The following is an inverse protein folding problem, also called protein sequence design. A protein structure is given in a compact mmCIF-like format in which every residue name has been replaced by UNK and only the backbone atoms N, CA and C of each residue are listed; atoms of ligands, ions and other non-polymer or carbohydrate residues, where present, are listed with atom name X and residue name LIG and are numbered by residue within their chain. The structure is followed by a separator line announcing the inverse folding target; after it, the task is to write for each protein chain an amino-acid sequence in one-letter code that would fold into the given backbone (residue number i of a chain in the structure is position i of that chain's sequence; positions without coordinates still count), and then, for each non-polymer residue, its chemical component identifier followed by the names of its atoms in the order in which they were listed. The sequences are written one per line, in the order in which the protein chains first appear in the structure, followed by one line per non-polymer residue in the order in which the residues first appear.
data_IF_511011877545
#
_entry.id   IF_511011877545
#
_cell.length_a   1.000
_cell.length_b   1.000
_cell.length_c   1.000
_cell.angle_alpha   90.00
_cell.angle_beta   90.00
_cell.angle_gamma   90.00
#
_symmetry.space_group_name_H-M   'P 1'
#
loop_
_entity.id
_entity.type
_entity.pdbx_description
1 polymer ?
2 non-polymer ?
3 water ?
#
# COMPACT_ATOMS: atom_id res chain seq x y z
N UNK A 3 0.62 14.67 3.93
CA UNK A 3 1.43 13.98 2.88
C UNK A 3 0.82 12.63 2.56
N UNK A 4 0.55 12.37 1.28
CA UNK A 4 0.40 11.01 0.78
C UNK A 4 1.57 10.31 0.01
N UNK A 5 1.48 8.99 -0.05
CA UNK A 5 2.40 8.14 -0.82
C UNK A 5 1.71 6.80 -0.96
N UNK A 6 1.93 6.12 -2.07
CA UNK A 6 1.45 4.75 -2.25
C UNK A 6 2.10 3.82 -1.23
N UNK A 7 1.54 2.61 -1.10
CA UNK A 7 2.02 1.62 -0.14
C UNK A 7 3.26 0.87 -0.63
N UNK A 8 3.36 0.65 -1.94
CA UNK A 8 4.32 -0.28 -2.52
C UNK A 8 5.21 0.43 -3.54
N UNK A 9 6.35 -0.19 -3.82
CA UNK A 9 7.32 0.36 -4.76
C UNK A 9 6.68 0.71 -6.12
N UNK A 10 5.90 -0.21 -6.66
CA UNK A 10 5.18 0.02 -7.92
C UNK A 10 3.99 0.97 -7.82
N UNK A 11 3.85 1.79 -8.85
CA UNK A 11 2.79 2.81 -8.91
C UNK A 11 1.48 2.24 -9.38
N UNK A 12 1.55 1.06 -9.97
CA UNK A 12 0.36 0.34 -10.44
C UNK A 12 0.42 -1.11 -10.00
N UNK A 13 -0.74 -1.73 -9.81
CA UNK A 13 -0.82 -3.18 -9.57
C UNK A 13 -0.67 -3.97 -10.82
N UNK A 14 -0.27 -5.24 -10.68
CA UNK A 14 -0.17 -6.17 -11.79
C UNK A 14 -1.51 -6.82 -12.06
N UNK A 15 -1.78 -7.08 -13.33
CA UNK A 15 -2.96 -7.80 -13.73
C UNK A 15 -3.01 -9.07 -12.89
N UNK A 16 -4.20 -9.38 -12.36
CA UNK A 16 -4.40 -10.51 -11.45
C UNK A 16 -4.16 -10.21 -9.96
N UNK A 17 -3.58 -9.06 -9.65
CA UNK A 17 -3.49 -8.66 -8.25
C UNK A 17 -4.92 -8.47 -7.71
N UNK A 18 -5.11 -8.73 -6.43
CA UNK A 18 -6.31 -8.32 -5.74
C UNK A 18 -5.95 -7.06 -4.97
N UNK A 19 -6.74 -6.01 -5.16
CA UNK A 19 -6.45 -4.71 -4.58
C UNK A 19 -7.64 -4.20 -3.76
N UNK A 20 -7.33 -3.44 -2.72
CA UNK A 20 -8.35 -2.79 -1.89
C UNK A 20 -8.73 -1.45 -2.49
N UNK A 21 -10.03 -1.26 -2.72
CA UNK A 21 -10.51 -0.03 -3.33
C UNK A 21 -11.63 0.58 -2.53
N UNK A 22 -11.79 1.89 -2.69
CA UNK A 22 -12.95 2.60 -2.16
C UNK A 22 -13.87 2.97 -3.31
N UNK A 23 -15.13 2.60 -3.24
CA UNK A 23 -16.06 2.93 -4.32
C UNK A 23 -16.46 4.39 -4.20
N UNK A 24 -16.17 5.16 -5.24
CA UNK A 24 -16.36 6.61 -5.19
C UNK A 24 -17.66 7.04 -5.88
N UNK A 25 -18.01 6.38 -6.97
CA UNK A 25 -19.21 6.75 -7.72
C UNK A 25 -19.70 5.63 -8.63
N UNK A 26 -20.96 5.70 -9.06
CA UNK A 26 -21.51 4.70 -9.98
C UNK A 26 -21.96 5.33 -11.30
N UNK A 27 -21.50 4.79 -12.43
CA UNK A 27 -21.86 5.32 -13.74
C UNK A 27 -22.32 4.19 -14.66
N UNK A 28 -22.73 4.53 -15.88
CA UNK A 28 -23.22 3.54 -16.83
C UNK A 28 -22.25 2.38 -17.05
N UNK A 29 -21.00 2.68 -17.36
CA UNK A 29 -20.00 1.65 -17.64
C UNK A 29 -19.55 0.84 -16.42
N UNK A 30 -19.75 1.37 -15.22
CA UNK A 30 -19.36 0.67 -14.02
C UNK A 30 -19.23 1.59 -12.84
N UNK A 31 -18.47 1.14 -11.84
CA UNK A 31 -18.19 1.91 -10.65
C UNK A 31 -16.76 2.41 -10.67
N UNK A 32 -16.60 3.71 -10.45
CA UNK A 32 -15.27 4.28 -10.26
C UNK A 32 -14.86 4.08 -8.84
N UNK A 33 -13.59 3.73 -8.66
CA UNK A 33 -13.04 3.42 -7.35
C UNK A 33 -11.64 4.02 -7.25
N UNK A 34 -11.18 4.23 -6.02
CA UNK A 34 -9.81 4.66 -5.73
C UNK A 34 -9.03 3.48 -5.19
N UNK A 35 -7.86 3.21 -5.76
CA UNK A 35 -7.04 2.12 -5.21
C UNK A 35 -6.30 2.64 -3.98
N UNK A 36 -6.69 2.13 -2.81
CA UNK A 36 -6.21 2.65 -1.53
C UNK A 36 -4.73 2.37 -1.28
N UNK A 37 -4.18 1.39 -1.98
CA UNK A 37 -2.78 0.99 -1.76
C UNK A 37 -1.87 1.73 -2.74
N UNK A 38 -2.48 2.38 -3.72
CA UNK A 38 -1.73 2.97 -4.82
C UNK A 38 -2.02 4.46 -4.89
N UNK A 39 -2.00 5.09 -3.73
CA UNK A 39 -2.18 6.54 -3.61
C UNK A 39 -3.45 7.04 -4.29
N UNK A 40 -4.51 6.25 -4.17
CA UNK A 40 -5.84 6.63 -4.64
C UNK A 40 -6.00 6.86 -6.13
N UNK A 41 -5.15 6.24 -6.94
CA UNK A 41 -5.38 6.28 -8.37
C UNK A 41 -6.72 5.62 -8.67
N UNK A 42 -7.29 6.03 -9.79
CA UNK A 42 -8.63 5.62 -10.18
C UNK A 42 -8.66 4.35 -10.98
N UNK A 43 -9.55 3.46 -10.57
CA UNK A 43 -9.91 2.33 -11.39
C UNK A 43 -11.40 2.31 -11.66
N UNK A 44 -11.82 1.37 -12.49
CA UNK A 44 -13.24 1.14 -12.73
C UNK A 44 -13.56 -0.35 -12.60
N UNK A 45 -14.57 -0.65 -11.81
CA UNK A 45 -15.12 -1.98 -11.81
C UNK A 45 -16.12 -2.02 -12.94
N UNK A 46 -15.81 -2.81 -13.96
CA UNK A 46 -16.68 -2.98 -15.11
C UNK A 46 -18.08 -3.39 -14.65
N UNK A 47 -19.10 -2.81 -15.26
CA UNK A 47 -20.47 -3.10 -14.88
C UNK A 47 -20.77 -4.61 -14.81
N UNK A 48 -20.22 -5.38 -15.75
CA UNK A 48 -20.48 -6.82 -15.78
C UNK A 48 -19.81 -7.54 -14.61
N UNK A 49 -18.89 -6.86 -13.94
CA UNK A 49 -18.06 -7.49 -12.92
C UNK A 49 -18.45 -7.09 -11.52
N UNK A 50 -19.54 -6.33 -11.39
CA UNK A 50 -19.91 -5.75 -10.10
C UNK A 50 -20.43 -6.84 -9.16
N UNK A 63 -21.80 -0.33 -3.59
CA UNK A 63 -22.27 0.75 -2.73
C UNK A 63 -21.21 1.84 -2.53
N UNK A 64 -21.55 3.07 -2.89
CA UNK A 64 -20.65 4.19 -2.71
C UNK A 64 -20.19 4.28 -1.26
N UNK A 65 -18.89 4.49 -1.07
CA UNK A 65 -18.34 4.67 0.26
C UNK A 65 -17.80 3.41 0.92
N UNK A 66 -18.05 2.26 0.32
CA UNK A 66 -17.61 0.99 0.90
C UNK A 66 -16.20 0.65 0.39
N UNK A 67 -15.41 0.01 1.24
CA UNK A 67 -14.13 -0.55 0.82
C UNK A 67 -14.34 -1.97 0.33
N UNK A 68 -13.72 -2.33 -0.79
CA UNK A 68 -13.88 -3.67 -1.34
C UNK A 68 -12.58 -4.17 -1.96
N UNK A 69 -12.41 -5.49 -1.94
CA UNK A 69 -11.30 -6.17 -2.61
C UNK A 69 -11.74 -6.62 -4.00
N UNK A 70 -10.99 -6.21 -5.02
CA UNK A 70 -11.35 -6.53 -6.39
C UNK A 70 -10.11 -6.98 -7.14
N UNK A 71 -10.29 -7.68 -8.25
CA UNK A 71 -9.12 -8.20 -8.95
C UNK A 71 -8.84 -7.34 -10.16
N UNK A 72 -7.56 -7.08 -10.39
CA UNK A 72 -7.14 -6.30 -11.55
C UNK A 72 -7.23 -7.11 -12.85
N UNK A 73 -8.02 -6.61 -13.80
CA UNK A 73 -8.37 -7.34 -15.03
C UNK A 73 -7.60 -6.85 -16.26
N UNK A 74 -7.32 -5.56 -16.30
CA UNK A 74 -6.59 -4.99 -17.40
C UNK A 74 -6.03 -3.68 -16.92
N UNK A 75 -4.81 -3.40 -17.37
CA UNK A 75 -4.15 -2.13 -17.10
C UNK A 75 -3.62 -1.62 -18.43
N UNK A 76 -3.65 -0.30 -18.61
CA UNK A 76 -2.98 0.34 -19.73
C UNK A 76 -2.44 1.67 -19.26
N UNK A 77 -1.17 1.68 -18.86
CA UNK A 77 -0.54 2.85 -18.24
C UNK A 77 -0.48 4.03 -19.20
N UNK A 78 -0.31 3.72 -20.48
CA UNK A 78 -0.24 4.76 -21.50
C UNK A 78 -1.61 5.41 -21.62
N UNK A 79 -2.62 4.58 -21.82
CA UNK A 79 -4.00 5.04 -21.95
C UNK A 79 -4.57 5.55 -20.61
N UNK A 80 -4.07 5.02 -19.50
CA UNK A 80 -4.46 5.50 -18.17
C UNK A 80 -5.54 4.69 -17.46
N UNK A 81 -5.89 3.53 -18.00
CA UNK A 81 -7.01 2.73 -17.51
C UNK A 81 -6.58 1.61 -16.56
N UNK A 82 -7.39 1.37 -15.53
CA UNK A 82 -7.31 0.15 -14.74
C UNK A 82 -8.72 -0.44 -14.68
N UNK A 83 -8.91 -1.63 -15.23
CA UNK A 83 -10.20 -2.29 -15.16
C UNK A 83 -10.15 -3.33 -14.06
N UNK A 84 -11.24 -3.42 -13.32
CA UNK A 84 -11.31 -4.29 -12.16
C UNK A 84 -12.57 -5.14 -12.17
N UNK A 85 -12.54 -6.20 -11.35
CA UNK A 85 -13.66 -7.11 -11.15
C UNK A 85 -13.88 -7.45 -9.66
N UNK A 86 -15.09 -7.21 -9.16
CA UNK A 86 -15.47 -7.73 -7.85
C UNK A 86 -15.89 -9.21 -7.97
N UNK A 87 -16.67 -9.50 -9.01
CA UNK A 87 -17.27 -10.82 -9.22
C UNK A 87 -16.25 -11.97 -9.19
N UNK A 88 -15.01 -11.71 -9.60
CA UNK A 88 -14.00 -12.76 -9.69
C UNK A 88 -13.18 -13.00 -8.42
N UNK A 89 -13.40 -12.21 -7.38
CA UNK A 89 -12.65 -12.38 -6.14
C UNK A 89 -13.27 -13.46 -5.28
N UNK A 90 -12.48 -14.47 -4.94
CA UNK A 90 -12.94 -15.51 -4.04
C UNK A 90 -12.87 -15.01 -2.60
N UNK A 91 -13.68 -15.58 -1.72
CA UNK A 91 -13.65 -15.20 -0.30
C UNK A 91 -12.29 -15.37 0.34
N UNK A 92 -11.61 -16.45 0.00
CA UNK A 92 -10.25 -16.65 0.48
C UNK A 92 -9.33 -15.54 -0.05
N UNK A 93 -9.54 -15.11 -1.29
CA UNK A 93 -8.76 -14.01 -1.87
C UNK A 93 -9.07 -12.68 -1.19
N UNK A 94 -10.33 -12.46 -0.84
CA UNK A 94 -10.71 -11.23 -0.16
C UNK A 94 -10.06 -11.16 1.21
N UNK A 95 -9.97 -12.29 1.90
CA UNK A 95 -9.37 -12.32 3.23
C UNK A 95 -7.89 -11.98 3.19
N UNK A 96 -7.18 -12.51 2.21
CA UNK A 96 -5.77 -12.21 2.08
C UNK A 96 -5.58 -10.72 1.80
N UNK A 97 -6.42 -10.17 0.93
CA UNK A 97 -6.33 -8.75 0.55
C UNK A 97 -6.62 -7.82 1.75
N UNK A 98 -7.65 -8.13 2.52
CA UNK A 98 -7.93 -7.41 3.76
C UNK A 98 -6.76 -7.46 4.72
N UNK A 99 -6.18 -8.64 4.87
CA UNK A 99 -5.00 -8.84 5.70
C UNK A 99 -3.76 -8.07 5.18
N UNK A 100 -3.42 -8.22 3.91
CA UNK A 100 -2.33 -7.44 3.33
C UNK A 100 -2.57 -5.94 3.55
N UNK A 101 -3.79 -5.50 3.28
CA UNK A 101 -4.13 -4.09 3.38
C UNK A 101 -3.95 -3.53 4.79
N UNK A 102 -4.42 -4.26 5.79
CA UNK A 102 -4.23 -3.83 7.18
C UNK A 102 -2.77 -3.75 7.54
N UNK A 103 -2.00 -4.73 7.09
CA UNK A 103 -0.59 -4.75 7.44
C UNK A 103 0.09 -3.59 6.76
N UNK A 104 -0.19 -3.41 5.48
CA UNK A 104 0.46 -2.34 4.72
C UNK A 104 0.06 -0.98 5.20
N UNK A 105 -1.21 -0.83 5.54
CA UNK A 105 -1.69 0.42 6.09
C UNK A 105 -0.96 0.73 7.40
N UNK A 106 -0.62 -0.30 8.16
CA UNK A 106 0.08 -0.09 9.42
C UNK A 106 1.50 0.42 9.15
N UNK A 107 2.17 -0.21 8.20
CA UNK A 107 3.46 0.29 7.75
C UNK A 107 3.31 1.75 7.29
N UNK A 108 2.30 2.02 6.47
CA UNK A 108 2.04 3.40 6.04
C UNK A 108 1.93 4.35 7.24
N UNK A 109 1.12 4.00 8.23
CA UNK A 109 0.91 4.88 9.37
C UNK A 109 2.20 5.11 10.15
N UNK A 110 3.01 4.07 10.29
CA UNK A 110 4.29 4.21 10.95
C UNK A 110 5.16 5.24 10.22
N UNK A 111 5.26 5.12 8.91
CA UNK A 111 6.19 5.96 8.16
C UNK A 111 5.65 7.37 8.07
N UNK A 112 4.34 7.49 7.98
CA UNK A 112 3.70 8.80 8.01
C UNK A 112 3.96 9.49 9.35
N UNK A 113 3.92 8.73 10.44
CA UNK A 113 4.30 9.30 11.72
C UNK A 113 5.78 9.67 11.84
N UNK A 114 6.63 8.85 11.22
CA UNK A 114 8.03 9.19 11.19
C UNK A 114 8.19 10.53 10.47
N UNK A 115 7.48 10.69 9.36
CA UNK A 115 7.58 11.91 8.58
C UNK A 115 7.10 13.14 9.37
N UNK A 116 6.10 12.96 10.23
CA UNK A 116 5.60 14.06 11.05
C UNK A 116 6.63 14.49 12.09
N UNK A 117 7.25 13.51 12.74
CA UNK A 117 8.27 13.79 13.76
C UNK A 117 9.41 14.57 13.13
N UNK A 118 9.83 14.14 11.95
CA UNK A 118 10.90 14.79 11.20
C UNK A 118 10.40 16.02 10.40
N UNK A 119 9.11 16.33 10.54
CA UNK A 119 8.48 17.49 9.91
C UNK A 119 8.67 17.56 8.39
N UNK A 120 8.35 16.47 7.71
CA UNK A 120 8.33 16.46 6.25
C UNK A 120 7.20 17.33 5.75
N UNK A 121 7.44 18.02 4.66
CA UNK A 121 6.44 18.88 4.08
C UNK A 121 6.19 18.47 2.64
N UNK A 122 7.05 17.60 2.10
CA UNK A 122 6.97 17.26 0.69
C UNK A 122 6.74 15.76 0.50
N UNK A 123 5.92 15.41 -0.48
CA UNK A 123 5.58 14.02 -0.74
C UNK A 123 6.83 13.20 -1.02
N UNK A 124 7.81 13.80 -1.69
CA UNK A 124 9.03 13.07 -2.03
C UNK A 124 9.85 12.68 -0.80
N UNK A 125 9.74 13.44 0.28
CA UNK A 125 10.42 13.06 1.51
C UNK A 125 9.79 11.79 2.08
N UNK A 126 8.47 11.71 2.05
CA UNK A 126 7.80 10.51 2.52
C UNK A 126 8.14 9.34 1.60
N UNK A 127 8.11 9.56 0.28
CA UNK A 127 8.45 8.52 -0.67
C UNK A 127 9.88 8.01 -0.41
N UNK A 128 10.79 8.93 -0.11
CA UNK A 128 12.17 8.57 0.11
C UNK A 128 12.32 7.72 1.36
N UNK A 129 11.58 8.05 2.41
CA UNK A 129 11.49 7.18 3.58
C UNK A 129 11.04 5.74 3.26
N UNK A 130 9.95 5.60 2.50
CA UNK A 130 9.47 4.28 2.06
C UNK A 130 10.55 3.56 1.26
N UNK A 131 11.11 4.27 0.28
CA UNK A 131 12.18 3.73 -0.55
C UNK A 131 13.35 3.18 0.24
N UNK A 132 13.71 3.83 1.34
CA UNK A 132 14.87 3.39 2.12
C UNK A 132 14.52 2.44 3.25
N UNK A 133 13.24 2.17 3.46
CA UNK A 133 12.86 1.25 4.54
C UNK A 133 11.94 0.12 4.09
N UNK A 134 10.63 0.36 4.11
CA UNK A 134 9.65 -0.65 3.70
C UNK A 134 9.97 -1.29 2.33
N UNK A 135 10.30 -0.47 1.35
CA UNK A 135 10.49 -0.99 0.00
C UNK A 135 11.81 -1.75 -0.11
N UNK A 136 12.75 -1.50 0.80
CA UNK A 136 13.96 -2.31 0.82
C UNK A 136 13.59 -3.75 1.21
N UNK A 137 12.75 -3.87 2.23
CA UNK A 137 12.33 -5.18 2.71
C UNK A 137 11.38 -5.89 1.73
N UNK A 138 10.44 -5.15 1.17
CA UNK A 138 9.56 -5.69 0.14
C UNK A 138 10.40 -6.28 -1.00
N UNK A 139 11.43 -5.54 -1.41
CA UNK A 139 12.32 -5.99 -2.47
C UNK A 139 13.19 -7.17 -2.04
N UNK A 140 13.82 -7.05 -0.87
CA UNK A 140 14.70 -8.10 -0.35
C UNK A 140 14.03 -9.46 -0.34
N UNK A 141 12.77 -9.48 0.07
CA UNK A 141 11.99 -10.69 0.24
C UNK A 141 10.99 -10.94 -0.90
N UNK A 142 10.97 -10.03 -1.87
CA UNK A 142 10.10 -10.17 -3.03
C UNK A 142 8.68 -10.51 -2.59
N UNK A 143 8.19 -9.68 -1.68
CA UNK A 143 6.84 -9.78 -1.15
C UNK A 143 6.34 -8.39 -0.82
N UNK A 144 5.72 -7.71 -1.76
CA UNK A 144 5.15 -6.39 -1.49
C UNK A 144 4.17 -6.41 -0.33
N UNK A 145 4.26 -5.40 0.52
CA UNK A 145 3.40 -5.27 1.69
C UNK A 145 3.93 -6.08 2.84
N UNK A 146 3.85 -7.40 2.71
CA UNK A 146 4.21 -8.30 3.81
C UNK A 146 5.67 -8.15 4.21
N UNK A 147 6.54 -7.98 3.23
CA UNK A 147 7.96 -7.85 3.51
C UNK A 147 8.24 -6.76 4.52
N UNK A 148 7.78 -5.56 4.21
CA UNK A 148 7.95 -4.44 5.13
C UNK A 148 7.27 -4.72 6.47
N UNK A 149 6.03 -5.19 6.44
CA UNK A 149 5.31 -5.42 7.69
C UNK A 149 6.05 -6.42 8.59
N UNK A 150 6.39 -7.57 8.01
CA UNK A 150 7.07 -8.62 8.76
C UNK A 150 8.40 -8.12 9.32
N UNK A 151 9.14 -7.34 8.54
CA UNK A 151 10.42 -6.83 9.00
C UNK A 151 10.25 -5.79 10.10
N UNK A 152 9.32 -4.86 9.93
CA UNK A 152 9.04 -3.89 10.98
C UNK A 152 8.60 -4.58 12.26
N UNK A 153 7.70 -5.56 12.15
CA UNK A 153 7.26 -6.28 13.34
C UNK A 153 8.46 -6.99 14.03
N UNK A 154 9.29 -7.65 13.24
CA UNK A 154 10.47 -8.30 13.79
C UNK A 154 11.39 -7.29 14.48
N UNK A 155 11.43 -6.07 13.96
CA UNK A 155 12.29 -5.02 14.53
C UNK A 155 11.94 -4.70 15.97
N UNK A 156 10.73 -5.05 16.40
CA UNK A 156 10.31 -4.79 17.77
C UNK A 156 11.23 -5.57 18.71
N UNK A 157 11.46 -6.84 18.39
CA UNK A 157 12.27 -7.71 19.23
C UNK A 157 13.72 -7.73 18.82
N UNK A 158 13.98 -7.52 17.53
CA UNK A 158 15.33 -7.54 16.99
C UNK A 158 15.60 -6.29 16.17
N UNK A 159 15.95 -5.21 16.84
CA UNK A 159 16.11 -3.92 16.18
C UNK A 159 17.22 -3.94 15.14
N UNK A 160 18.14 -4.89 15.22
CA UNK A 160 19.29 -4.92 14.32
C UNK A 160 18.90 -5.12 12.87
N UNK A 161 17.69 -5.61 12.62
CA UNK A 161 17.23 -5.82 11.25
C UNK A 161 17.20 -4.49 10.49
N UNK A 162 17.16 -3.37 11.21
CA UNK A 162 17.18 -2.06 10.59
C UNK A 162 18.59 -1.52 10.36
N UNK A 163 19.60 -2.21 10.87
CA UNK A 163 20.97 -1.68 10.85
C UNK A 163 21.48 -1.39 9.43
N UNK A 164 21.10 -2.22 8.46
CA UNK A 164 21.60 -2.11 7.10
C UNK A 164 20.93 -1.00 6.28
N UNK A 165 19.83 -0.47 6.78
CA UNK A 165 19.14 0.58 6.07
C UNK A 165 19.95 1.86 6.00
N UNK A 166 19.82 2.54 4.88
CA UNK A 166 20.44 3.84 4.65
C UNK A 166 19.70 4.94 5.40
N UNK A 167 19.89 4.99 6.72
CA UNK A 167 19.21 5.94 7.59
C UNK A 167 20.25 6.61 8.46
N UNK A 168 20.03 7.89 8.76
CA UNK A 168 20.88 8.58 9.74
C UNK A 168 20.40 8.19 11.13
N UNK A 169 21.16 8.57 12.15
CA UNK A 169 20.90 8.12 13.51
C UNK A 169 19.52 8.57 13.97
N UNK A 170 19.16 9.81 13.66
CA UNK A 170 17.87 10.31 14.08
C UNK A 170 16.75 9.55 13.37
N UNK A 171 16.88 9.37 12.06
CA UNK A 171 15.85 8.67 11.30
C UNK A 171 15.62 7.28 11.90
N UNK A 172 16.71 6.58 12.21
CA UNK A 172 16.64 5.23 12.75
C UNK A 172 15.96 5.23 14.11
N UNK A 173 16.35 6.16 14.96
CA UNK A 173 15.77 6.27 16.28
C UNK A 173 14.27 6.54 16.18
N UNK A 174 13.89 7.46 15.31
CA UNK A 174 12.48 7.80 15.19
C UNK A 174 11.70 6.62 14.60
N UNK A 175 12.30 5.91 13.65
CA UNK A 175 11.65 4.74 13.07
C UNK A 175 11.41 3.67 14.12
N UNK A 176 12.42 3.38 14.94
CA UNK A 176 12.29 2.34 15.96
C UNK A 176 11.19 2.75 16.95
N UNK A 177 11.25 3.99 17.39
CA UNK A 177 10.22 4.53 18.28
C UNK A 177 8.83 4.32 17.72
N UNK A 178 8.61 4.69 16.45
CA UNK A 178 7.30 4.57 15.86
C UNK A 178 6.86 3.14 15.56
N UNK A 179 7.80 2.27 15.24
CA UNK A 179 7.52 0.85 15.16
C UNK A 179 7.04 0.34 16.52
N UNK A 180 7.78 0.66 17.57
CA UNK A 180 7.41 0.22 18.92
C UNK A 180 6.01 0.67 19.33
N UNK A 181 5.66 1.93 19.05
CA UNK A 181 4.31 2.44 19.29
C UNK A 181 3.28 1.61 18.53
N UNK A 182 3.67 1.18 17.32
CA UNK A 182 2.93 0.22 16.49
C UNK A 182 1.74 0.88 15.83
X LIG B 1 16.29 -10.92 13.69
X LIG C 1 9.34 -3.25 -11.03
X LIG D 1 4.16 0.13 -11.87
X LIG E 1 -1.78 10.21 13.49
#
# INVERSE_FOLDING_TARGET
PGLSCRFYQHKFPEVEDVVMVNVRSIAEMGAYVSLLEYNNIEGMILLSELSRRRIRSINKLIRIGRNECVVVIRVDKEKGYIDLSKRRVSPEEAIKCEDKFTKSKTVYSILRHVAEVLEYTKDEQLESLFQRTAWVFDDKYKRPGYGAYDAFKHAVSDPSILDSLDLNEDEREVLINNINRR
ZN ZN
ZN ZN
ZN ZN
ZN ZN
#
